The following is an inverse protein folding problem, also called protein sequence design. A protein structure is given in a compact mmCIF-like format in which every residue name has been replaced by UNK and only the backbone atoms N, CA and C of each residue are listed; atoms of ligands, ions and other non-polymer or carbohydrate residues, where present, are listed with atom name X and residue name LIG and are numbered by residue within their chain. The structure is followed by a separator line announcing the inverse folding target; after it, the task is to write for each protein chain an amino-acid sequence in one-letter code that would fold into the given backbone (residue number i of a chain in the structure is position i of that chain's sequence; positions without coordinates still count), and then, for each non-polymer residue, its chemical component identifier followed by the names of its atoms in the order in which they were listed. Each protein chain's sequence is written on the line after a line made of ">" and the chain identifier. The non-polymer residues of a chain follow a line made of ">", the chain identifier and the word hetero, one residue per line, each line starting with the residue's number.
data_IF_431632699054
#
_entry.id   IF_431632699054
#
_cell.length_a   1.000
_cell.length_b   1.000
_cell.length_c   1.000
_cell.angle_alpha   90.00
_cell.angle_beta   90.00
_cell.angle_gamma   90.00
#
_symmetry.space_group_name_H-M   'P 1'
#
loop_
_entity.id
_entity.type
_entity.pdbx_description
1 polymer ?
#
# COMPACT_ATOMS: atom_id res chain seq x y z
N UNK A 1 -3.79 -5.26 -5.55
CA UNK A 1 -3.64 -5.73 -3.79
C UNK A 1 -4.23 -7.06 -4.15
N UNK A 2 -3.52 -8.25 -4.72
CA UNK A 2 -4.03 -9.31 -4.69
C UNK A 2 -3.58 -10.46 -3.41
N UNK A 3 -4.00 -11.80 -3.89
CA UNK A 3 -4.01 -12.76 -2.86
C UNK A 3 -3.55 -14.16 -3.40
N UNK A 4 -2.12 -14.98 -3.13
CA UNK A 4 -1.99 -16.38 -3.39
C UNK A 4 -2.24 -17.20 -2.09
N UNK A 5 -3.36 -18.02 -1.94
CA UNK A 5 -3.52 -18.90 -0.77
C UNK A 5 -2.35 -19.64 -1.03
N UNK A 6 -1.62 -20.61 0.34
CA UNK A 6 -0.74 -21.17 0.01
C UNK A 6 0.60 -21.16 -0.74
N UNK A 7 0.80 -19.88 -0.91
CA UNK A 7 1.92 -19.68 -1.62
C UNK A 7 3.00 -20.03 -1.40
N UNK A 8 3.01 -19.72 0.28
CA UNK A 8 5.12 -19.98 0.44
C UNK A 8 4.12 -21.24 2.01
N UNK A 9 4.73 -22.23 2.31
CA UNK A 9 5.15 -23.14 2.77
C UNK A 9 3.61 -23.20 3.70
N UNK A 10 2.46 -23.18 2.87
CA UNK A 10 0.54 -22.64 3.30
C UNK A 10 0.58 -21.66 3.72
N UNK A 11 1.30 -20.76 3.68
CA UNK A 11 0.48 -19.45 3.78
C UNK A 11 0.55 -19.13 3.19
N UNK A 12 -0.34 -17.93 2.97
CA UNK A 12 -1.20 -17.33 1.89
C UNK A 12 -0.01 -15.61 1.51
N UNK A 13 0.45 -15.48 0.56
CA UNK A 13 0.99 -14.06 -0.12
C UNK A 13 0.20 -13.15 -0.71
N UNK A 14 0.41 -11.87 -0.14
CA UNK A 14 0.00 -10.97 -0.67
C UNK A 14 1.12 -10.35 -1.59
N UNK A 15 0.07 -9.45 -3.06
CA UNK A 15 0.37 -8.86 -3.49
C UNK A 15 0.43 -7.36 -4.10
N UNK A 16 1.13 -6.67 -4.59
CA UNK A 16 1.33 -5.31 -5.00
C UNK A 16 1.31 -5.23 -6.38
N UNK A 17 0.48 -5.14 -7.48
CA UNK A 17 0.74 -5.36 -8.85
C UNK A 17 1.49 -6.68 -9.46
N UNK A 18 0.92 -8.12 -8.70
CA UNK A 18 1.46 -9.29 -9.12
C UNK A 18 2.15 -9.53 -8.09
N UNK A 19 3.13 -8.58 -8.10
CA UNK A 19 4.53 -8.84 -7.00
C UNK A 19 4.44 -8.97 -5.26
N UNK A 20 4.64 -9.78 -4.58
CA UNK A 20 4.96 -9.85 -3.01
C UNK A 20 6.30 -9.33 -2.67
N UNK A 21 6.30 -8.34 -1.90
CA UNK A 21 7.19 -7.66 -1.00
C UNK A 21 8.47 -8.83 -0.51
N UNK A 22 9.34 -8.78 -1.27
CA UNK A 22 10.49 -9.96 -0.93
C UNK A 22 12.29 -8.69 -0.15
N UNK A 23 12.36 -9.18 1.00
CA UNK A 23 13.54 -8.28 1.43
C UNK A 23 14.54 -9.20 0.97
N UNK A 24 15.05 -10.67 0.59
CA UNK A 24 15.92 -11.07 -0.10
C UNK A 24 16.38 -11.12 -1.53
N UNK A 25 14.86 -10.66 -2.08
CA UNK A 25 15.13 -10.20 -3.59
C UNK A 25 15.23 -8.97 -3.87
N UNK A 26 15.55 -8.05 -2.99
CA UNK A 26 16.76 -6.61 -3.45
C UNK A 26 15.48 -6.25 -4.02
N UNK A 27 14.42 -6.24 -3.66
CA UNK A 27 12.78 -5.37 -4.79
C UNK A 27 12.91 -4.02 -4.86
N UNK A 28 13.23 -3.09 -6.01
CA UNK A 28 13.42 -2.27 -6.09
C UNK A 28 12.40 -0.95 -5.81
N UNK A 29 12.55 -0.06 -5.50
CA UNK A 29 11.52 0.78 -4.32
C UNK A 29 10.92 1.29 -5.37
N UNK A 30 9.74 1.98 -5.54
CA UNK A 30 9.28 2.61 -6.39
C UNK A 30 9.46 4.30 -6.22
N UNK A 31 10.38 4.86 -7.44
CA UNK A 31 10.51 6.25 -7.44
C UNK A 31 10.16 7.07 -7.24
N UNK A 32 10.03 7.95 -6.77
CA UNK A 32 9.05 9.57 -6.44
C UNK A 32 9.83 10.62 -6.05
N UNK A 33 9.05 12.19 -6.65
CA UNK A 33 10.76 12.77 -6.87
C UNK A 33 10.39 13.51 -5.85
N UNK A 34 11.16 14.28 -4.86
CA UNK A 34 11.04 15.10 -3.71
C UNK A 34 10.09 16.29 -3.81
N UNK A 35 9.27 16.66 -3.63
CA UNK A 35 8.66 17.85 -3.50
C UNK A 35 7.16 17.92 -4.28
N UNK A 36 7.00 16.74 -5.28
CA UNK A 36 6.08 16.08 -6.00
C UNK A 36 4.84 16.22 -5.08
N UNK A 37 3.43 16.19 -5.98
CA UNK A 37 2.40 15.58 -5.10
C UNK A 37 2.18 13.65 -6.18
N UNK A 38 1.60 13.16 -5.71
CA UNK A 38 1.43 11.68 -6.39
C UNK A 38 -0.01 11.44 -5.88
N UNK A 39 -0.68 10.54 -6.33
CA UNK A 39 -1.83 10.33 -6.30
C UNK A 39 -1.90 8.45 -6.72
N UNK A 40 -1.97 7.44 -5.57
CA UNK A 40 -2.18 6.00 -5.63
C UNK A 40 -3.17 5.84 -5.52
N UNK A 41 -3.58 4.91 -6.14
CA UNK A 41 -4.66 3.90 -6.50
C UNK A 41 -4.60 2.30 -5.87
N UNK A 42 -5.61 1.87 -4.66
CA UNK A 42 -5.42 0.96 -4.24
C UNK A 42 -6.77 0.16 -4.84
N UNK A 43 -6.20 -0.78 -5.46
CA UNK A 43 -7.71 -1.92 -5.22
C UNK A 43 -7.37 -3.15 -4.67
N UNK A 44 -8.26 -3.36 -3.72
CA UNK A 44 -8.51 -4.79 -3.12
C UNK A 44 -9.05 -5.53 -4.14
N UNK A 45 -8.41 -6.99 -4.74
CA UNK A 45 -9.16 -7.82 -5.51
C UNK A 45 -9.45 -8.86 -4.62
N UNK A 46 -9.76 -9.18 -3.01
CA UNK A 46 -9.82 -9.71 -2.35
C UNK A 46 -10.77 -10.05 -1.39
N UNK A 47 -11.46 -10.69 -0.45
CA UNK A 47 -12.66 -10.47 0.24
C UNK A 47 -11.82 -9.95 1.56
N UNK A 48 -10.47 -10.05 2.24
CA UNK A 48 -10.10 -9.64 3.16
C UNK A 48 -10.15 -8.11 3.44
N UNK A 49 -10.27 -7.52 4.73
CA UNK A 49 -10.10 -6.39 4.87
C UNK A 49 -8.43 -5.87 5.50
N UNK A 50 -8.33 -4.39 5.15
CA UNK A 50 -6.77 -4.09 5.33
C UNK A 50 -6.90 -2.73 5.89
N UNK A 51 -6.09 -2.88 6.98
CA UNK A 51 -5.60 -1.22 7.53
C UNK A 51 -4.57 -1.00 6.73
N UNK A 52 -3.95 -0.38 5.93
CA UNK A 52 -3.29 0.11 4.98
C UNK A 52 -2.58 1.28 5.54
N UNK A 53 -1.02 1.53 5.98
CA UNK A 53 -0.46 2.38 6.99
C UNK A 53 0.68 2.93 5.58
N UNK A 54 0.56 4.35 5.83
CA UNK A 54 1.03 5.09 5.11
C UNK A 54 2.01 6.09 6.11
N UNK A 55 2.72 6.97 5.56
CA UNK A 55 3.24 8.23 6.37
C UNK A 55 2.55 9.21 6.82
N UNK A 56 1.51 9.84 5.95
CA UNK A 56 0.27 10.63 5.83
C UNK A 56 -0.16 10.98 4.67
N UNK A 57 -1.33 10.19 4.23
CA UNK A 57 -2.10 10.65 2.96
C UNK A 57 -3.25 10.95 3.22
N UNK A 58 -3.94 12.06 2.69
CA UNK A 58 -4.81 12.24 1.99
C UNK A 58 -5.86 11.23 1.46
N UNK A 59 -6.84 10.71 1.97
CA UNK A 59 -7.69 10.21 1.63
C UNK A 59 -8.47 11.17 0.75
N UNK A 60 -8.44 11.01 -0.59
CA UNK A 60 -9.13 11.66 -1.70
C UNK A 60 -10.54 11.42 -2.66
N UNK A 61 -10.76 9.61 -2.61
CA UNK A 61 -11.91 9.26 -2.30
C UNK A 61 -12.12 7.83 -2.01
N UNK A 62 -13.07 7.13 -1.50
CA UNK A 62 -13.49 6.20 -1.02
C UNK A 62 -14.63 5.58 -1.74
N UNK A 63 -14.11 4.20 -2.24
CA UNK A 63 -15.22 3.55 -3.07
C UNK A 63 -15.43 4.24 -4.15
N UNK A 64 -14.72 5.68 -4.60
CA UNK A 64 -15.19 6.12 -5.97
C UNK A 64 -16.11 7.40 -5.63
N UNK A 65 -16.27 7.56 -4.13
CA UNK A 65 -16.94 9.15 -3.60
C UNK A 65 -15.85 9.63 -3.01
N UNK A 66 -15.82 11.26 -3.78
CA UNK A 66 -14.93 11.92 -2.79
C UNK A 66 -14.77 12.33 -1.24
N UNK A 67 -13.91 12.58 -0.70
CA UNK A 67 -14.01 12.79 0.62
C UNK A 67 -13.44 14.11 0.56
N UNK A 68 -13.64 15.35 1.77
CA UNK A 68 -13.35 16.15 2.10
C UNK A 68 -12.14 16.72 2.72
N UNK A 69 -10.72 16.65 2.46
CA UNK A 69 -9.46 16.69 2.90
C UNK A 69 -9.26 16.09 4.55
N UNK A 70 -9.86 14.95 4.62
CA UNK A 70 -9.53 13.86 5.10
C UNK A 70 -7.98 13.14 5.33
N UNK A 71 -7.00 13.60 6.56
CA UNK A 71 -5.79 12.81 6.50
C UNK A 71 -5.54 11.76 7.54
N UNK A 72 -5.07 10.75 7.16
CA UNK A 72 -4.59 9.35 8.06
C UNK A 72 -3.42 9.20 7.71
N UNK A 73 -2.92 8.57 8.96
CA UNK A 73 -1.72 7.77 8.75
C UNK A 73 -1.75 5.64 8.34
N UNK A 74 -3.22 5.75 8.66
CA UNK A 74 -4.16 4.06 8.25
C UNK A 74 -5.18 4.46 7.79
N UNK A 75 -5.62 3.73 6.44
CA UNK A 75 -6.80 3.93 5.89
C UNK A 75 -7.48 2.25 5.75
N UNK A 76 -8.34 2.20 5.70
CA UNK A 76 -9.02 0.51 6.12
C UNK A 76 -9.53 1.15 4.30
N UNK A 77 -8.61 -0.60 3.76
CA UNK A 77 -8.96 -0.70 2.46
C UNK A 77 -9.97 -1.98 2.79
N UNK A 78 -11.38 -1.84 2.60
CA UNK A 78 -12.14 -2.55 2.46
C UNK A 78 -11.99 -3.87 1.62
N UNK A 79 -13.16 -4.66 1.74
CA UNK A 79 -13.38 -5.86 0.50
C UNK A 79 -13.48 -5.51 -0.97
N UNK A 80 -12.96 -5.59 -2.06
CA UNK A 80 -13.05 -5.62 -3.27
C UNK A 80 -12.93 -3.83 -3.34
N UNK A 81 -12.97 -3.33 -2.60
CA UNK A 81 -12.81 -1.73 -2.14
C UNK A 81 -11.74 -0.87 -3.18
N UNK A 82 -11.41 -0.03 -3.49
CA UNK A 82 -11.02 1.47 -4.11
C UNK A 82 -10.58 2.29 -3.08
N UNK A 83 -9.77 2.99 -2.72
CA UNK A 83 -8.55 3.86 -1.68
C UNK A 83 -7.78 4.81 -3.12
N UNK A 84 -8.53 6.07 -3.31
CA UNK A 84 -7.40 7.19 -3.67
C UNK A 84 -6.75 7.85 -2.60
N UNK A 85 -5.44 7.74 -2.77
CA UNK A 85 -4.69 7.89 -1.29
C UNK A 85 -3.98 9.36 -2.04
N UNK A 86 -4.01 10.38 -1.66
CA UNK A 86 -2.93 11.56 -2.24
C UNK A 86 -1.72 11.76 -1.02
N UNK A 87 -0.70 11.58 -1.51
CA UNK A 87 0.37 12.70 -0.79
C UNK A 87 1.35 13.51 -1.93
N UNK A 88 2.34 13.83 -0.51
CA UNK A 88 3.17 14.99 -1.37
C UNK A 88 5.05 13.81 -1.14
N UNK A 89 5.28 13.79 -1.55
CA UNK A 89 6.78 13.75 -1.36
C UNK A 89 7.86 14.35 -0.88
N UNK A 90 7.29 14.70 0.52
CA UNK A 90 8.38 15.71 1.29
C UNK A 90 9.58 15.26 2.11
N UNK A 91 9.56 13.98 2.36
CA UNK A 91 10.52 13.52 2.81
C UNK A 91 11.42 12.86 2.25
N UNK A 92 12.77 12.73 2.62
CA UNK A 92 14.00 11.98 1.87
C UNK A 92 14.33 10.64 2.41
N UNK A 93 14.65 10.09 1.38
CA UNK A 93 15.08 8.27 1.22
C UNK A 93 13.37 7.65 1.26
N UNK A 94 13.41 5.81 2.04
CA UNK A 94 12.46 5.24 1.85
C UNK A 94 11.82 5.28 3.15
N UNK A 95 10.14 5.20 2.16
CA UNK A 95 9.21 5.12 3.32
C UNK A 95 8.68 3.60 2.60
N UNK A 96 7.90 3.55 3.76
CA UNK A 96 6.99 2.12 3.88
C UNK A 96 5.88 2.58 3.32
N UNK A 97 5.14 1.45 2.30
CA UNK A 97 3.74 1.66 2.48
C UNK A 97 3.60 0.22 2.71
N UNK A 98 2.33 -0.50 3.67
CA UNK A 98 2.44 -1.83 4.21
C UNK A 98 0.72 -1.69 4.21
N UNK A 99 0.49 -3.31 4.54
CA UNK A 99 -0.73 -3.88 5.58
C UNK A 99 -0.54 -3.54 7.14
N UNK A 100 -0.90 -3.09 7.87
CA UNK A 100 -0.95 -3.16 9.52
C UNK A 100 -1.06 -4.75 10.06
N UNK A 101 -1.51 -5.59 9.61
CA UNK A 101 -1.83 -7.01 9.78
C UNK A 101 -0.07 -7.74 9.61
N UNK A 102 0.28 -8.21 10.46
CA UNK A 102 1.41 -8.37 10.84
C UNK A 102 1.89 -9.70 9.94
N UNK A 103 1.19 -10.53 9.92
CA UNK A 103 0.79 -11.72 8.85
C UNK A 103 1.17 -11.29 7.91
N UNK A 104 0.64 -10.23 6.83
CA UNK A 104 0.32 -9.83 5.85
C UNK A 104 2.00 -9.15 5.35
N UNK A 105 1.97 -8.27 5.89
CA UNK A 105 3.10 -7.55 5.70
C UNK A 105 4.29 -8.62 5.75
N UNK A 106 4.50 -9.65 6.51
CA UNK A 106 5.42 -10.80 6.48
C UNK A 106 5.46 -11.52 5.03
N UNK A 107 4.24 -11.63 4.38
CA UNK A 107 4.31 -12.56 3.17
C UNK A 107 3.65 -11.71 2.47
N UNK A 108 4.25 -9.99 1.96
CA UNK A 108 4.59 -9.14 1.17
C UNK A 108 3.71 -8.55 0.62
N UNK A 109 2.67 -7.83 1.61
CA UNK A 109 2.12 -6.38 1.94
C UNK A 109 2.87 -5.97 2.21
N UNK A 110 3.75 -5.18 1.35
CA UNK A 110 4.56 -4.01 1.72
C UNK A 110 4.98 -3.73 0.38
N UNK A 111 5.06 -2.05 0.23
CA UNK A 111 6.38 -1.76 -0.71
C UNK A 111 7.15 -0.40 -0.41
N UNK A 112 7.86 -0.43 -1.00
CA UNK A 112 9.00 0.96 -0.32
C UNK A 112 8.76 1.94 -1.40
N UNK A 113 8.75 3.37 -0.97
CA UNK A 113 8.69 4.19 -1.81
C UNK A 113 9.99 4.96 -1.85
N UNK A 114 10.87 5.29 -3.14
CA UNK A 114 11.98 6.12 -3.06
C UNK A 114 12.47 7.60 -3.29
N UNK A 115 12.62 8.66 -2.16
CA UNK A 115 12.91 9.97 -2.92
C UNK A 115 14.18 10.29 -2.84
N UNK A 116 15.20 9.94 -3.90
CA UNK A 116 16.58 10.47 -3.63
C UNK A 116 16.73 11.99 -3.65
#
# INVERSE_FOLDING_TARGET
>A
MEKRNAADRGFTTWTLNGQPYSISANQQAIPVQRGKRYRLYLHNSTKDMHPVHGHIVEVAAIAGTPTAGMFEDVVMLGDYQKLDLGFVADQSGLSLLHGRQQLHMNYGFMTLLNRP
#
